data_IF_763572035293
#
_entry.id   IF_763572035293
#
_cell.length_a   1.000
_cell.length_b   1.000
_cell.length_c   1.000
_cell.angle_alpha   90.00
_cell.angle_beta   90.00
_cell.angle_gamma   90.00
#
_symmetry.space_group_name_H-M   'P 1'
#
loop_
_entity.id
_entity.type
_entity.pdbx_description
1 polymer ?
#
# COMPACT_ATOMS: atom_id res chain seq x y z
N UNK A 1 -12.76 10.45 17.09
CA UNK A 1 -13.04 10.84 15.43
C UNK A 1 -11.47 11.75 15.65
N UNK A 2 -10.58 11.04 14.74
CA UNK A 2 -9.01 11.79 14.49
C UNK A 2 -9.68 12.77 13.41
N UNK A 3 -9.64 14.27 14.01
CA UNK A 3 -10.01 15.67 12.96
C UNK A 3 -8.83 15.70 12.47
N UNK A 4 -8.77 16.02 10.87
CA UNK A 4 -7.61 16.77 10.42
C UNK A 4 -8.24 17.96 9.46
N UNK A 5 -7.29 19.47 10.30
CA UNK A 5 -7.89 20.41 9.33
C UNK A 5 -9.30 21.27 9.72
N UNK A 6 -9.69 20.53 11.18
CA UNK A 6 -10.67 20.56 11.41
C UNK A 6 -12.06 20.05 10.79
N UNK A 7 -11.85 19.07 9.93
CA UNK A 7 -12.98 18.47 9.14
C UNK A 7 -12.89 17.03 9.91
N UNK A 8 -13.98 16.10 9.61
CA UNK A 8 -13.96 15.01 9.89
C UNK A 8 -13.62 14.14 8.45
N UNK A 9 -12.82 12.76 8.65
CA UNK A 9 -12.60 11.87 7.64
C UNK A 9 -13.86 12.13 6.33
N UNK A 10 -14.76 11.96 7.00
CA UNK A 10 -15.98 11.52 6.02
C UNK A 10 -16.07 12.70 4.98
N UNK A 11 -15.96 14.17 5.79
CA UNK A 11 -15.85 15.30 5.17
C UNK A 11 -14.95 15.35 3.95
N UNK A 12 -13.41 14.55 4.42
CA UNK A 12 -12.44 15.32 3.31
C UNK A 12 -12.57 14.30 2.50
N UNK A 13 -13.32 13.24 2.63
CA UNK A 13 -13.49 12.06 1.74
C UNK A 13 -15.05 12.18 0.66
N UNK A 14 -15.82 13.15 1.07
CA UNK A 14 -16.51 13.43 0.17
C UNK A 14 -15.72 14.47 -0.68
N UNK A 15 -15.47 15.87 -0.34
CA UNK A 15 -14.76 16.69 -0.85
C UNK A 15 -13.64 16.09 -1.81
N UNK A 16 -12.80 15.19 -1.73
CA UNK A 16 -11.86 14.68 -2.69
C UNK A 16 -12.90 13.93 -3.56
N UNK A 17 -14.03 12.95 -3.34
CA UNK A 17 -14.42 12.16 -4.55
C UNK A 17 -15.53 13.37 -5.55
N UNK A 18 -15.51 14.83 -4.68
CA UNK A 18 -16.10 16.18 -5.94
C UNK A 18 -15.12 16.50 -6.43
N UNK A 19 -13.78 16.75 -5.78
CA UNK A 19 -13.27 17.05 -6.75
C UNK A 19 -12.19 15.92 -7.58
N UNK A 20 -12.40 14.47 -7.66
CA UNK A 20 -11.71 14.00 -8.30
C UNK A 20 -12.68 14.15 -9.98
N UNK A 21 -14.34 13.95 -9.22
CA UNK A 21 -15.39 13.59 -10.17
C UNK A 21 -15.25 14.78 -11.22
N UNK A 22 -14.49 16.34 -10.56
CA UNK A 22 -14.10 16.98 -11.40
C UNK A 22 -13.61 17.62 -12.67
N UNK A 23 -11.94 16.70 -12.10
CA UNK A 23 -10.79 16.08 -12.76
C UNK A 23 -11.38 15.38 -13.35
N UNK A 24 -11.58 14.35 -13.68
CA UNK A 24 -11.94 13.54 -14.89
C UNK A 24 -12.39 13.79 -15.69
N UNK A 25 -13.92 14.32 -15.40
CA UNK A 25 -14.96 15.38 -16.11
C UNK A 25 -14.44 16.64 -17.22
N UNK A 26 -13.15 16.86 -16.77
CA UNK A 26 -12.46 18.20 -17.14
C UNK A 26 -10.83 17.36 -17.97
N UNK A 27 -10.42 16.19 -17.89
CA UNK A 27 -9.55 15.57 -18.83
C UNK A 27 -10.59 15.12 -19.45
N UNK A 28 -11.62 14.33 -19.71
CA UNK A 28 -12.55 13.36 -20.13
C UNK A 28 -12.37 14.96 -21.54
N UNK A 29 -13.31 15.76 -21.26
CA UNK A 29 -13.84 16.83 -22.30
C UNK A 29 -12.26 17.59 -22.59
N UNK A 30 -10.98 17.36 -22.64
CA UNK A 30 -9.87 17.84 -23.04
C UNK A 30 -9.80 16.78 -23.94
N UNK A 31 -9.56 15.88 -23.72
CA UNK A 31 -9.57 14.31 -24.77
C UNK A 31 -10.11 14.44 -26.17
N UNK A 32 -11.65 14.80 -25.85
CA UNK A 32 -12.68 15.04 -26.50
C UNK A 32 -12.29 16.43 -27.83
N UNK A 33 -12.01 17.29 -26.70
CA UNK A 33 -11.05 18.39 -27.65
C UNK A 33 -10.05 17.99 -28.68
N UNK A 34 -8.92 17.65 -28.12
CA UNK A 34 -8.08 16.81 -28.36
C UNK A 34 -7.94 15.81 -29.59
N UNK A 35 -8.64 15.31 -29.53
CA UNK A 35 -9.16 14.39 -30.66
C UNK A 35 -9.53 14.66 -32.01
N UNK A 36 -9.89 16.03 -32.02
CA UNK A 36 -10.31 16.91 -32.96
C UNK A 36 -9.20 18.07 -33.41
N UNK A 37 -8.15 17.88 -32.98
CA UNK A 37 -7.20 18.50 -33.32
C UNK A 37 -6.27 17.61 -34.45
N UNK A 38 -5.81 18.70 -35.60
CA UNK A 38 -4.75 17.98 -36.35
C UNK A 38 -3.17 17.63 -35.82
N UNK A 39 -2.58 16.46 -35.61
CA UNK A 39 -1.11 16.73 -35.33
C UNK A 39 -0.59 17.56 -35.52
N UNK A 40 -0.26 18.50 -35.98
CA UNK A 40 0.67 20.04 -36.21
C UNK A 40 -0.49 20.83 -34.98
N UNK A 41 -1.55 20.81 -34.60
CA UNK A 41 -2.24 21.89 -33.61
C UNK A 41 -2.17 21.55 -33.06
N UNK A 42 -2.21 20.28 -32.51
CA UNK A 42 -1.94 19.31 -31.07
C UNK A 42 -0.32 19.86 -30.64
N UNK A 43 0.84 19.61 -31.45
CA UNK A 43 2.34 20.10 -31.34
C UNK A 43 2.28 21.29 -31.09
N UNK A 44 2.08 22.44 -31.96
CA UNK A 44 2.14 23.49 -31.64
C UNK A 44 1.45 24.41 -30.01
N UNK A 45 0.02 23.70 -29.93
CA UNK A 45 -0.51 23.90 -28.65
C UNK A 45 0.23 23.52 -27.35
N UNK A 46 0.66 22.13 -27.59
CA UNK A 46 1.48 21.69 -26.55
C UNK A 46 2.72 22.16 -26.09
N UNK A 47 3.64 22.41 -27.08
CA UNK A 47 4.88 23.35 -26.98
C UNK A 47 4.43 24.88 -26.75
N UNK A 48 3.85 25.82 -26.97
CA UNK A 48 3.00 27.12 -26.06
C UNK A 48 3.01 26.89 -25.21
N UNK A 49 1.82 25.74 -24.69
CA UNK A 49 1.90 25.29 -23.39
C UNK A 49 3.00 25.15 -22.67
N UNK A 50 3.87 24.04 -22.63
CA UNK A 50 4.75 24.07 -22.17
C UNK A 50 5.90 25.38 -22.16
N UNK A 51 6.17 25.98 -22.99
CA UNK A 51 6.97 26.98 -23.00
C UNK A 51 6.01 27.88 -21.93
N UNK A 52 5.09 28.74 -22.10
CA UNK A 52 4.42 29.11 -21.34
C UNK A 52 4.14 29.20 -19.24
N UNK A 53 4.22 27.83 -19.60
CA UNK A 53 4.67 27.28 -18.17
C UNK A 53 5.82 27.70 -17.40
N UNK A 54 6.93 27.16 -18.21
CA UNK A 54 8.23 27.82 -18.05
C UNK A 54 8.41 28.88 -18.34
N UNK A 55 7.96 30.06 -18.76
CA UNK A 55 7.90 31.49 -18.27
C UNK A 55 7.20 31.72 -17.07
N UNK A 56 5.95 31.03 -16.58
CA UNK A 56 5.37 31.24 -15.48
C UNK A 56 6.03 30.53 -13.92
N UNK A 57 7.07 29.55 -13.88
CA UNK A 57 7.84 28.98 -13.13
C UNK A 57 8.92 29.62 -12.94
N UNK A 58 9.77 29.81 -14.09
CA UNK A 58 11.40 30.57 -14.02
C UNK A 58 11.14 32.47 -13.94
N UNK A 59 10.67 32.89 -14.90
CA UNK A 59 10.42 34.25 -15.14
C UNK A 59 9.39 34.97 -14.29
N UNK A 60 8.49 34.25 -13.46
CA UNK A 60 7.19 35.10 -13.12
C UNK A 60 6.19 35.39 -13.49
N UNK A 61 6.21 34.98 -15.04
CA UNK A 61 5.19 35.21 -15.75
C UNK A 61 3.34 35.20 -15.04
N UNK A 62 2.50 35.93 -15.13
CA UNK A 62 1.12 36.33 -14.69
C UNK A 62 0.21 35.31 -15.66
N UNK A 63 0.63 35.17 -16.63
CA UNK A 63 -0.60 35.01 -17.46
C UNK A 63 -1.33 33.28 -17.73
N UNK A 64 -1.61 33.05 -16.15
CA UNK A 64 -2.10 31.92 -15.97
C UNK A 64 -3.42 31.46 -16.73
N UNK A 65 -4.11 32.45 -16.85
CA UNK A 65 -5.34 32.22 -17.50
C UNK A 65 -5.18 31.76 -18.87
N UNK A 66 -3.89 32.30 -19.69
CA UNK A 66 -3.26 31.46 -20.95
C UNK A 66 -3.32 30.15 -20.56
N UNK A 67 -2.60 29.26 -19.82
CA UNK A 67 -2.29 28.22 -19.95
C UNK A 67 -3.47 27.43 -19.56
N UNK A 68 -4.75 27.84 -18.76
CA UNK A 68 -6.16 27.28 -19.27
C UNK A 68 -6.97 27.61 -19.86
N UNK A 69 -6.86 28.52 -20.98
CA UNK A 69 -7.37 28.48 -22.12
C UNK A 69 -6.25 27.21 -23.03
N UNK A 70 -5.44 26.93 -23.29
CA UNK A 70 -4.63 26.36 -23.87
C UNK A 70 -5.07 24.64 -23.27
N UNK A 71 -5.50 24.82 -21.65
CA UNK A 71 -5.98 23.13 -21.46
C UNK A 71 -7.36 22.74 -22.15
N UNK A 72 -8.04 24.31 -22.14
CA UNK A 72 -9.37 23.88 -22.77
C UNK A 72 -9.65 23.56 -24.52
N UNK A 73 -8.56 24.58 -24.91
CA UNK A 73 -8.60 23.84 -26.19
C UNK A 73 -7.56 22.24 -26.33
N UNK A 74 -7.16 21.77 -25.43
CA UNK A 74 -6.83 20.06 -25.51
C UNK A 74 -5.51 20.11 -25.49
N UNK A 75 -4.77 21.43 -24.99
CA UNK A 75 -3.17 21.02 -24.40
C UNK A 75 -2.53 19.86 -23.53
N UNK A 76 -1.80 19.81 -23.35
CA UNK A 76 -1.47 18.64 -22.75
C UNK A 76 0.49 18.93 -22.78
N UNK A 77 0.65 17.40 -21.60
CA UNK A 77 2.47 18.00 -21.25
C UNK A 77 3.07 16.97 -22.17
N UNK A 78 2.64 16.84 -23.22
CA UNK A 78 3.64 15.49 -24.00
C UNK A 78 4.66 16.28 -25.01
N UNK A 79 4.76 17.81 -24.43
CA UNK A 79 5.96 18.84 -24.97
C UNK A 79 6.89 18.62 -24.08
N UNK A 80 6.53 18.13 -22.69
CA UNK A 80 7.77 18.05 -21.34
C UNK A 80 8.43 16.57 -21.92
N UNK A 81 10.12 16.91 -21.85
CA UNK A 81 10.82 15.79 -22.03
C UNK A 81 11.00 15.17 -20.74
N UNK A 82 11.21 13.75 -20.34
CA UNK A 82 11.39 13.30 -19.62
C UNK A 82 12.15 13.09 -18.66
N UNK A 83 13.77 13.37 -19.52
CA UNK A 83 14.92 13.67 -18.77
C UNK A 83 15.75 15.13 -19.08
N UNK A 84 16.22 15.71 -17.37
CA UNK A 84 16.79 16.87 -17.35
C UNK A 84 17.76 17.19 -18.03
N UNK A 85 18.12 16.50 -18.56
CA UNK A 85 19.57 16.75 -19.21
C UNK A 85 19.44 17.23 -21.17
N UNK A 86 17.75 17.18 -21.37
CA UNK A 86 17.75 17.91 -22.39
C UNK A 86 17.47 19.50 -22.24
N UNK A 87 17.62 20.27 -23.60
CA UNK A 87 17.54 21.50 -23.69
C UNK A 87 16.17 22.01 -23.59
N UNK A 88 15.17 21.52 -23.08
CA UNK A 88 14.14 20.86 -23.52
C UNK A 88 13.06 20.90 -21.87
N UNK A 89 12.10 21.33 -21.99
CA UNK A 89 11.35 21.61 -20.43
C UNK A 89 10.99 20.73 -20.27
N UNK A 90 11.04 20.22 -18.41
CA UNK A 90 11.41 19.15 -18.00
C UNK A 90 10.55 19.64 -16.38
N UNK A 91 9.22 19.17 -16.18
CA UNK A 91 8.37 19.69 -15.51
C UNK A 91 8.99 18.77 -13.95
N UNK A 92 9.38 17.94 -13.94
CA UNK A 92 10.26 17.29 -13.03
C UNK A 92 11.32 18.56 -12.18
N UNK A 93 12.56 19.01 -13.17
CA UNK A 93 13.16 19.88 -12.90
C UNK A 93 12.46 21.18 -12.26
N UNK A 94 11.91 21.76 -13.17
CA UNK A 94 10.80 22.85 -12.49
C UNK A 94 10.07 22.94 -11.22
N UNK A 95 9.78 21.41 -11.29
CA UNK A 95 8.73 21.50 -9.78
C UNK A 95 9.79 21.65 -8.62
N UNK A 96 11.27 20.57 -9.16
CA UNK A 96 12.20 20.84 -8.04
C UNK A 96 13.05 22.08 -8.03
N UNK A 97 13.30 22.72 -8.82
CA UNK A 97 13.73 24.55 -8.55
C UNK A 97 13.28 25.02 -7.99
N UNK A 98 11.76 24.49 -8.25
CA UNK A 98 10.41 25.71 -7.09
C UNK A 98 10.35 24.93 -5.31
N UNK A 99 10.19 23.93 -5.51
CA UNK A 99 10.30 23.42 -4.42
C UNK A 99 11.33 23.66 -3.65
N UNK A 100 12.67 23.07 -4.21
CA UNK A 100 14.08 23.38 -3.22
C UNK A 100 14.78 24.80 -2.98
N UNK A 101 14.52 25.37 -4.17
CA UNK A 101 15.63 26.70 -4.25
C UNK A 101 14.62 27.82 -3.30
N UNK A 102 12.95 28.24 -3.67
CA UNK A 102 12.44 29.13 -3.29
C UNK A 102 12.02 28.78 -1.85
N UNK A 103 11.70 27.52 -1.61
CA UNK A 103 11.25 27.45 -0.27
C UNK A 103 12.05 27.16 0.91
N UNK A 104 13.46 27.04 0.50
CA UNK A 104 14.71 26.97 1.34
C UNK A 104 15.35 28.77 1.35
N UNK A 105 14.77 29.73 0.24
CA UNK A 105 15.00 31.15 1.12
C UNK A 105 13.84 31.45 1.70
N UNK A 106 12.81 30.67 1.98
CA UNK A 106 11.29 31.43 2.41
C UNK A 106 10.55 32.19 1.61
N UNK A 107 10.65 32.03 0.31
CA UNK A 107 9.75 32.45 -0.57
C UNK A 107 8.70 32.02 -0.35
N UNK A 108 7.38 32.28 -0.55
CA UNK A 108 5.96 31.70 -0.31
C UNK A 108 6.09 31.06 -2.06
N UNK A 109 5.06 30.17 -2.66
CA UNK A 109 4.86 30.00 -3.62
C UNK A 109 3.32 31.04 -3.81
N UNK A 110 3.07 31.64 -5.06
CA UNK A 110 3.05 32.68 -5.61
C UNK A 110 1.90 31.84 -6.28
N UNK A 111 0.80 32.09 -5.83
CA UNK A 111 -0.55 31.22 -6.47
C UNK A 111 -0.89 31.16 -8.18
N UNK A 112 -0.14 32.77 -8.56
CA UNK A 112 0.25 31.76 -10.18
C UNK A 112 0.77 31.06 -10.73
N UNK A 113 1.95 30.49 -9.83
CA UNK A 113 2.82 29.18 -10.08
C UNK A 113 2.01 27.66 -9.44
N UNK A 114 1.23 27.84 -8.39
CA UNK A 114 0.38 26.92 -7.48
C UNK A 114 -0.78 26.67 -8.68
N UNK A 115 -1.37 27.65 -9.18
CA UNK A 115 -2.44 27.23 -10.13
C UNK A 115 -1.58 26.59 -11.46
N UNK A 116 -0.88 27.37 -12.05
CA UNK A 116 -0.12 26.77 -12.65
C UNK A 116 0.35 25.42 -13.20
N UNK A 117 0.97 25.01 -11.62
CA UNK A 117 0.89 23.63 -11.66
C UNK A 117 -0.07 23.08 -11.19
N UNK A 118 -1.30 23.26 -10.90
CA UNK A 118 -2.57 22.31 -10.94
C UNK A 118 -2.84 22.37 -12.63
N UNK A 119 -2.39 23.06 -12.60
CA UNK A 119 -3.17 23.17 -14.85
C UNK A 119 -2.47 22.26 -15.61
N UNK A 120 -0.91 22.22 -15.00
CA UNK A 120 -0.24 21.23 -15.70
C UNK A 120 -0.54 20.06 -15.39
N UNK A 121 -0.51 19.36 -14.07
CA UNK A 121 -1.17 18.08 -13.45
C UNK A 121 -2.60 17.16 -14.44
N UNK A 122 -3.35 19.00 -14.44
CA UNK A 122 -4.94 18.36 -15.32
C UNK A 122 -4.08 17.56 -16.54
N UNK A 123 -3.20 19.05 -17.29
CA UNK A 123 -3.19 18.65 -18.83
C UNK A 123 -2.20 17.27 -18.99
N UNK A 124 -1.47 16.34 -18.69
CA UNK A 124 -1.58 15.07 -18.70
C UNK A 124 -0.68 14.56 -17.89
N UNK A 125 -0.26 13.10 -18.70
CA UNK A 125 -0.18 12.12 -18.03
C UNK A 125 2.16 12.05 -17.96
N UNK A 126 2.33 13.08 -18.56
CA UNK A 126 3.95 12.80 -17.75
C UNK A 126 4.46 13.11 -16.45
N UNK A 127 3.25 13.72 -15.58
CA UNK A 127 3.27 13.77 -14.17
C UNK A 127 3.99 12.37 -13.81
N UNK A 128 3.61 10.80 -14.06
CA UNK A 128 3.86 9.37 -13.91
C UNK A 128 5.37 9.54 -14.03
N UNK A 129 5.27 9.85 -15.55
CA UNK A 129 6.99 9.61 -16.33
C UNK A 129 8.03 10.54 -16.16
N UNK A 130 7.41 11.77 -16.20
CA UNK A 130 8.83 13.12 -15.74
C UNK A 130 9.73 12.57 -14.91
N UNK A 131 11.13 12.49 -15.28
CA UNK A 131 12.32 12.53 -13.95
C UNK A 131 13.25 13.37 -14.08
N UNK A 132 13.47 13.81 -12.95
CA UNK A 132 14.23 14.67 -12.44
C UNK A 132 15.99 14.12 -12.38
N UNK A 133 17.01 14.43 -12.46
CA UNK A 133 18.40 14.18 -12.43
C UNK A 133 19.20 14.38 -11.27
N UNK A 134 19.10 13.12 -10.55
CA UNK A 134 19.78 12.75 -8.98
C UNK A 134 20.92 11.67 -9.17
N UNK A 135 21.72 12.04 -10.13
CA UNK A 135 22.87 10.60 -11.03
C UNK A 135 22.15 9.35 -11.13
N UNK A 136 22.69 8.85 -11.89
CA UNK A 136 22.79 6.99 -11.74
C UNK A 136 21.39 6.50 -12.08
N UNK A 137 20.18 7.11 -11.95
CA UNK A 137 18.62 6.58 -12.15
C UNK A 137 17.44 7.63 -12.28
N UNK A 138 17.75 8.77 -11.89
CA UNK A 138 16.85 9.69 -11.78
C UNK A 138 15.30 9.61 -10.88
N UNK A 139 14.95 10.08 -9.67
CA UNK A 139 13.87 10.65 -9.24
C UNK A 139 12.55 10.87 -10.28
N UNK A 140 11.77 10.34 -10.08
CA UNK A 140 10.88 10.84 -10.63
C UNK A 140 9.50 11.82 -9.71
N UNK A 141 9.02 12.76 -10.72
CA UNK A 141 8.45 13.81 -10.27
C UNK A 141 7.55 13.56 -8.36
N UNK A 142 7.13 12.47 -8.76
CA UNK A 142 6.16 12.05 -7.58
C UNK A 142 6.99 11.81 -6.03
N UNK A 143 8.32 11.02 -6.19
CA UNK A 143 9.49 10.96 -5.09
C UNK A 143 9.61 12.26 -4.86
N UNK A 144 9.91 13.64 -5.42
CA UNK A 144 10.31 14.65 -4.82
C UNK A 144 8.99 15.02 -3.82
N UNK A 145 7.24 15.18 -4.40
CA UNK A 145 6.43 15.58 -3.89
C UNK A 145 5.86 14.81 -2.44
N UNK A 146 6.22 13.87 -2.59
CA UNK A 146 6.45 12.86 -1.23
C UNK A 146 7.18 13.23 -0.63
N UNK A 147 8.60 13.55 -0.75
CA UNK A 147 9.78 14.14 0.05
C UNK A 147 9.63 15.10 0.62
N UNK A 148 9.01 15.96 0.21
CA UNK A 148 8.52 17.42 0.40
C UNK A 148 7.41 17.46 1.76
N UNK A 149 6.18 16.49 1.10
CA UNK A 149 5.28 16.28 2.40
C UNK A 149 5.50 15.82 3.18
N UNK A 150 6.77 14.69 3.57
CA UNK A 150 7.12 14.10 4.67
C UNK A 150 7.91 15.14 5.53
N UNK A 151 8.83 16.04 4.43
CA UNK A 151 9.60 17.09 4.87
C UNK A 151 8.68 17.77 5.77
N UNK A 152 7.80 17.93 5.59
CA UNK A 152 6.44 19.52 6.11
C UNK A 152 6.26 18.59 7.24
N UNK A 153 5.50 17.63 7.54
CA UNK A 153 5.02 16.81 8.39
C UNK A 153 5.78 16.31 9.44
N UNK A 154 7.15 15.68 9.33
CA UNK A 154 8.19 14.58 9.82
C UNK A 154 9.51 15.84 10.50
N UNK A 155 9.88 17.08 9.70
CA UNK A 155 10.93 17.64 10.20
C UNK A 155 10.27 18.17 11.75
N UNK A 156 11.39 18.44 12.71
CA UNK A 156 10.96 19.09 13.93
C UNK A 156 10.69 20.72 14.44
N UNK A 157 10.69 21.14 13.07
CA UNK A 157 10.25 22.55 13.03
C UNK A 157 8.53 22.84 13.14
N UNK A 158 8.35 21.94 14.01
CA UNK A 158 6.95 22.32 14.45
C UNK A 158 6.07 22.38 13.47
N UNK A 159 4.59 21.61 13.62
CA UNK A 159 3.19 21.58 12.89
C UNK A 159 2.70 22.83 13.13
N UNK A 160 2.86 24.08 13.93
CA UNK A 160 2.54 25.28 13.83
C UNK A 160 2.78 26.06 13.19
N UNK A 161 4.01 26.26 12.08
CA UNK A 161 4.14 27.04 11.29
C UNK A 161 3.83 26.95 10.20
N UNK A 162 2.99 28.67 9.62
CA UNK A 162 2.26 28.70 8.44
C UNK A 162 2.85 28.31 7.66
N UNK A 163 4.17 28.36 7.18
CA UNK A 163 4.83 28.16 5.96
C UNK A 163 4.65 26.34 5.84
N UNK A 164 5.00 25.83 6.91
CA UNK A 164 5.26 24.07 6.89
C UNK A 164 3.83 23.68 6.70
N UNK A 165 2.91 24.09 7.44
CA UNK A 165 1.28 23.95 7.07
C UNK A 165 1.02 24.52 5.33
N UNK A 166 1.22 25.48 5.09
CA UNK A 166 0.89 26.00 3.07
C UNK A 166 1.67 24.88 2.24
N UNK A 167 3.10 24.35 2.80
CA UNK A 167 4.25 23.61 2.07
C UNK A 167 3.36 22.02 2.08
N UNK A 168 2.68 21.68 3.60
CA UNK A 168 1.97 20.23 3.82
C UNK A 168 0.50 20.15 3.19
N UNK A 169 -0.35 21.45 2.78
CA UNK A 169 -1.41 21.38 2.15
C UNK A 169 -1.21 21.16 1.13
N UNK A 170 -0.24 22.22 0.21
CA UNK A 170 0.14 22.05 -1.05
C UNK A 170 0.68 20.90 -1.45
N UNK A 171 1.60 19.73 -1.05
CA UNK A 171 1.72 18.73 -1.31
C UNK A 171 -0.03 17.69 -1.17
N UNK A 172 0.04 17.73 -0.21
CA UNK A 172 -1.05 16.92 -0.25
C UNK A 172 -2.18 16.94 -1.05
N UNK A 173 -2.84 18.60 -1.38
CA UNK A 173 -3.37 18.58 -2.89
C UNK A 173 -2.99 18.23 -4.37
N UNK A 174 -1.15 18.09 -4.10
CA UNK A 174 -0.30 17.72 -5.61
C UNK A 174 -0.51 16.17 -5.73
N UNK A 175 -0.73 15.45 -4.34
CA UNK A 175 -0.76 14.15 -4.18
C UNK A 175 -1.61 13.73 -4.66
N UNK A 176 -3.36 14.61 -4.00
CA UNK A 176 -4.67 13.76 -4.62
C UNK A 176 -4.84 13.83 -5.88
N UNK A 177 -4.56 15.36 -6.59
CA UNK A 177 -4.98 15.04 -8.09
C UNK A 177 -3.93 14.29 -8.69
N UNK A 178 -2.61 13.74 -8.11
CA UNK A 178 -1.60 12.25 -9.06
C UNK A 178 -2.36 11.16 -8.88
N UNK A 179 -2.92 10.79 -7.42
CA UNK A 179 -3.59 9.91 -7.18
C UNK A 179 -5.11 9.83 -7.99
N UNK A 180 -5.09 10.84 -8.15
CA UNK A 180 -6.99 10.57 -8.81
C UNK A 180 -6.25 10.03 -10.50
N UNK A 181 -5.17 11.14 -10.70
CA UNK A 181 -5.02 10.79 -12.59
C UNK A 181 -4.01 9.06 -12.75
N UNK A 182 -3.29 8.65 -11.49
CA UNK A 182 -2.95 7.11 -11.62
C UNK A 182 -4.08 5.97 -11.64
N UNK A 183 -5.04 6.71 -11.22
CA UNK A 183 -6.01 5.74 -11.04
C UNK A 183 -5.95 4.28 -9.72
N UNK A 184 -6.39 3.24 -9.84
CA UNK A 184 -6.00 2.08 -9.28
C UNK A 184 -4.86 1.35 -10.47
N UNK A 185 -4.31 2.17 -11.15
CA UNK A 185 -3.08 0.70 -11.54
C UNK A 185 -1.85 0.44 -10.73
N UNK A 186 -2.50 -0.96 -10.75
CA UNK A 186 -1.55 -1.71 -9.51
C UNK A 186 0.20 -1.66 -10.09
N UNK A 187 0.46 -1.66 -11.08
CA UNK A 187 2.03 -1.17 -11.49
C UNK A 187 2.50 0.08 -10.95
N UNK A 188 1.75 1.14 -11.03
CA UNK A 188 1.89 2.45 -10.90
C UNK A 188 2.31 2.23 -9.05
N UNK A 189 1.09 1.74 -8.23
CA UNK A 189 0.89 1.81 -6.97
C UNK A 189 2.02 0.56 -6.10
N UNK A 190 2.18 -0.34 -7.24
CA UNK A 190 3.13 -1.04 -6.43
C UNK A 190 4.66 -0.76 -6.48
N UNK A 191 5.54 0.13 -7.75
CA UNK A 191 6.54 0.81 -7.70
C UNK A 191 6.56 2.23 -7.28
N UNK A 192 5.63 2.96 -6.75
CA UNK A 192 5.41 3.47 -6.06
C UNK A 192 5.88 2.99 -4.78
N UNK A 193 5.26 1.96 -4.12
CA UNK A 193 5.51 1.73 -2.82
C UNK A 193 6.77 1.13 -2.37
N UNK A 194 7.36 0.43 -3.52
CA UNK A 194 9.08 0.27 -4.20
C UNK A 194 10.09 1.18 -3.64
N UNK A 195 10.07 2.73 -4.19
CA UNK A 195 10.47 3.62 -4.70
C UNK A 195 10.65 4.40 -3.45
N UNK A 196 9.63 4.58 -2.82
CA UNK A 196 9.36 5.22 -1.59
C UNK A 196 10.35 4.01 -0.43
N UNK A 197 10.30 2.73 -0.41
CA UNK A 197 10.64 2.02 0.46
C UNK A 197 12.64 2.42 0.27
N UNK A 198 12.91 2.14 -1.24
CA UNK A 198 14.51 2.33 -1.70
C UNK A 198 14.96 3.93 -1.08
N UNK A 199 14.28 4.71 -1.43
CA UNK A 199 14.64 5.89 -0.92
C UNK A 199 14.87 6.33 0.52
N UNK A 200 13.80 5.94 0.83
CA UNK A 200 13.63 5.73 2.79
C UNK A 200 15.03 4.80 3.39
N UNK A 201 15.69 3.95 2.67
CA UNK A 201 16.44 3.19 2.75
C UNK A 201 17.81 4.21 3.07
N UNK A 202 17.87 4.81 1.71
CA UNK A 202 18.89 5.96 1.41
C UNK A 202 18.78 6.59 2.81
N UNK A 203 17.52 7.30 3.18
CA UNK A 203 17.73 8.37 4.08
C UNK A 203 18.03 8.16 5.36
N UNK A 204 17.80 6.96 6.03
CA UNK A 204 17.96 6.27 7.35
C UNK A 204 19.26 5.64 7.14
N UNK A 205 19.91 5.28 6.85
CA UNK A 205 21.10 4.90 6.37
C UNK A 205 22.09 6.27 6.84
N UNK A 206 21.79 7.83 6.77
CA UNK A 206 22.53 8.69 6.90
C UNK A 206 21.83 9.20 8.27
N UNK A 207 21.21 9.12 8.76
CA UNK A 207 21.32 9.07 9.98
C UNK A 207 20.15 9.43 10.66
N UNK A 208 18.75 9.52 10.18
CA UNK A 208 17.54 9.97 10.46
C UNK A 208 17.16 8.75 11.76
N UNK A 209 17.30 9.00 12.77
CA UNK A 209 16.97 7.71 13.73
C UNK A 209 15.50 7.81 14.30
N UNK A 210 14.79 9.21 13.95
CA UNK A 210 13.60 9.21 14.97
C UNK A 210 12.33 9.01 14.19
N UNK A 211 12.39 8.94 12.74
CA UNK A 211 11.75 8.77 11.94
C UNK A 211 11.18 7.38 11.35
N UNK A 212 11.51 6.49 11.97
CA UNK A 212 11.36 5.10 11.67
C UNK A 212 9.83 4.87 11.82
N UNK A 213 8.85 5.34 13.11
CA UNK A 213 7.67 4.72 13.99
C UNK A 213 6.44 5.13 12.86
N UNK A 214 6.62 6.71 12.81
CA UNK A 214 5.75 7.56 11.98
C UNK A 214 5.76 7.29 10.68
N UNK A 215 6.66 6.83 10.13
CA UNK A 215 6.56 6.10 8.18
C UNK A 215 6.30 4.24 8.44
N UNK A 216 6.81 3.94 9.39
CA UNK A 216 6.27 2.58 9.01
C UNK A 216 4.43 2.31 9.86
N UNK A 217 4.28 3.33 10.50
CA UNK A 217 3.07 4.12 10.32
C UNK A 217 2.19 4.41 9.57
N UNK A 218 2.67 5.33 8.60
CA UNK A 218 2.51 5.77 7.57
C UNK A 218 2.62 4.53 6.15
N UNK A 219 3.64 3.64 6.04
CA UNK A 219 3.13 2.63 5.19
C UNK A 219 2.13 1.62 5.45
N UNK A 220 1.88 1.54 6.67
CA UNK A 220 1.03 0.73 7.26
C UNK A 220 -0.61 2.02 6.94
N UNK A 221 -0.27 2.98 6.88
CA UNK A 221 -1.65 3.87 6.45
C UNK A 221 -1.73 3.55 5.05
N UNK A 222 -0.63 4.51 4.28
CA UNK A 222 -0.86 4.41 2.85
C UNK A 222 -1.38 2.81 2.24
N UNK A 223 -0.64 1.81 2.39
CA UNK A 223 -1.08 0.56 2.39
C UNK A 223 -2.56 0.48 3.39
N UNK A 224 -3.22 1.03 4.41
CA UNK A 224 -4.68 0.26 4.62
C UNK A 224 -4.91 2.07 4.73
N UNK A 225 -5.02 3.04 3.85
CA UNK A 225 -5.76 4.06 3.19
C UNK A 225 -6.24 3.61 1.95
N UNK A 226 -5.29 3.12 0.68
CA UNK A 226 -5.32 2.86 -0.77
C UNK A 226 -6.13 1.45 -0.44
N UNK A 227 -5.61 0.48 0.34
CA UNK A 227 -6.47 -0.55 0.69
C UNK A 227 -7.83 -0.82 1.17
N UNK A 228 -7.48 0.06 2.49
CA UNK A 228 -8.64 0.00 3.09
C UNK A 228 -9.73 1.37 2.87
N UNK A 229 -9.35 2.44 2.29
CA UNK A 229 -10.68 3.20 1.96
C UNK A 229 -11.26 2.94 0.78
N UNK A 230 -10.34 1.88 -0.05
CA UNK A 230 -10.50 0.76 -0.81
C UNK A 230 -11.72 -0.35 -0.62
N UNK A 231 -10.94 -0.93 0.78
CA UNK A 231 -12.09 -1.79 1.59
C UNK A 231 -13.29 -1.22 1.89
N UNK A 232 -13.54 -0.03 2.37
CA UNK A 232 -14.28 0.48 3.19
C UNK A 232 -15.23 0.74 1.81
N UNK A 233 -14.97 1.31 1.04
CA UNK A 233 -16.24 1.42 -0.27
C UNK A 233 -16.74 -0.03 -0.97
N UNK A 234 -15.21 -0.59 -0.75
CA UNK A 234 -15.94 -2.19 -1.27
C UNK A 234 -16.87 -2.93 -0.17
N UNK A 235 -16.90 -2.64 0.62
CA UNK A 235 -17.47 -2.62 1.91
C UNK A 235 -18.96 -2.48 1.92
N UNK A 236 -18.99 -1.20 1.80
CA UNK A 236 -20.52 -0.41 2.12
C UNK A 236 -20.98 -0.32 0.44
N UNK A 237 -20.77 0.01 -0.59
CA UNK A 237 -21.08 -0.50 -1.75
C UNK A 237 -21.77 -1.35 -2.29
N UNK A 238 -21.15 -2.90 -1.94
CA UNK A 238 -20.93 -4.32 -2.28
C UNK A 238 -21.41 -4.89 -1.63
N UNK A 239 -22.53 -4.61 -0.18
CA UNK A 239 -22.57 -5.67 0.43
C UNK A 239 -23.93 -6.38 0.28
N UNK A 240 -24.78 -5.99 -0.82
CA UNK A 240 -25.69 -5.77 -1.37
C UNK A 240 -25.30 -7.48 -2.43
N UNK A 241 -24.38 -7.73 -3.10
CA UNK A 241 -23.77 -8.54 -3.85
C UNK A 241 -22.33 -9.34 -3.67
N UNK A 242 -22.92 -10.88 -3.19
CA UNK A 242 -22.38 -11.58 -2.41
C UNK A 242 -20.68 -12.40 -3.76
N UNK A 243 -21.33 -12.14 -4.66
CA UNK A 243 -20.64 -12.93 -5.69
C UNK A 243 -18.88 -11.76 -5.92
N UNK A 244 -18.71 -11.22 -5.61
CA UNK A 244 -17.48 -10.31 -5.21
C UNK A 244 -16.73 -10.26 -4.36
N UNK A 245 -17.04 -10.85 -2.96
CA UNK A 245 -15.78 -11.08 -2.11
C UNK A 245 -15.08 -12.38 -2.51
N UNK A 246 -15.04 -12.69 -3.22
CA UNK A 246 -14.13 -14.02 -3.66
C UNK A 246 -12.95 -12.76 -4.43
N UNK A 247 -13.06 -12.21 -4.88
CA UNK A 247 -12.28 -10.86 -5.55
C UNK A 247 -11.19 -10.22 -4.73
N UNK A 248 -12.09 -10.02 -3.26
CA UNK A 248 -11.16 -9.46 -2.36
C UNK A 248 -10.14 -10.03 -1.90
N UNK A 249 -10.51 -11.00 -1.64
CA UNK A 249 -9.87 -12.21 -0.94
C UNK A 249 -8.64 -12.73 -1.31
N UNK A 250 -8.46 -13.01 -3.38
CA UNK A 250 -7.70 -13.18 -4.08
C UNK A 250 -6.95 -11.77 -4.30
N UNK A 251 -7.40 -10.58 -3.99
CA UNK A 251 -6.49 -10.01 -4.11
C UNK A 251 -5.44 -9.88 -2.86
N UNK A 252 -6.45 -10.01 -1.23
CA UNK A 252 -5.23 -10.04 0.28
C UNK A 252 -4.52 -11.13 0.11
N UNK A 253 -4.54 -12.13 -0.92
CA UNK A 253 -3.64 -13.34 -1.35
C UNK A 253 -2.97 -12.45 -2.01
N UNK A 254 -3.29 -12.65 -3.31
CA UNK A 254 -2.15 -11.54 -4.32
C UNK A 254 -1.30 -10.57 -3.31
N UNK A 255 -1.46 -9.77 -2.92
CA UNK A 255 -0.44 -8.54 -2.01
C UNK A 255 0.38 -9.67 -0.98
N UNK A 256 -0.06 -10.35 0.21
CA UNK A 256 0.34 -11.17 1.29
C UNK A 256 1.58 -11.97 -0.03
N UNK A 257 1.50 -12.54 -1.14
CA UNK A 257 2.30 -13.30 -2.23
C UNK A 257 3.27 -12.42 -2.65
N UNK A 258 2.63 -10.83 -2.96
CA UNK A 258 3.76 -9.70 -3.60
C UNK A 258 4.32 -9.31 -2.14
N UNK A 259 4.37 -9.63 -1.31
CA UNK A 259 5.24 -8.88 0.15
C UNK A 259 6.00 -9.94 -0.15
N UNK A 260 5.95 -11.41 -0.09
CA UNK A 260 6.72 -12.01 -0.88
C UNK A 260 8.20 -11.88 -1.82
N UNK A 261 7.95 -11.99 -2.75
CA UNK A 261 8.45 -11.72 -3.94
C UNK A 261 9.37 -10.94 -3.24
N UNK A 262 8.84 -9.44 -2.66
CA UNK A 262 9.39 -7.93 -2.46
C UNK A 262 10.83 -8.07 -1.62
N UNK A 263 10.33 -9.16 -0.43
CA UNK A 263 10.85 -9.69 0.89
C UNK A 263 11.79 -10.70 0.14
N UNK A 264 11.86 -11.15 -0.33
CA UNK A 264 12.71 -12.23 -1.59
C UNK A 264 14.16 -11.64 -2.20
N UNK A 265 13.35 -10.81 -3.04
CA UNK A 265 14.23 -9.63 -3.56
C UNK A 265 15.21 -8.65 -2.63
N UNK A 266 14.33 -8.45 -1.59
CA UNK A 266 15.34 -7.26 -0.56
C UNK A 266 16.26 -8.17 0.16
N UNK A 267 16.09 -9.95 0.72
CA UNK A 267 16.81 -10.47 1.46
C UNK A 267 18.23 -10.95 -0.14
N UNK A 268 17.81 -10.97 -1.06
CA UNK A 268 18.53 -11.22 -1.97
C UNK A 268 19.37 -10.21 -2.61
N UNK A 269 18.93 -9.19 -2.47
CA UNK A 269 19.77 -7.70 -2.87
C UNK A 269 20.61 -7.12 -1.60
N UNK A 270 20.03 -7.48 0.35
CA UNK A 270 20.80 -7.28 1.31
C UNK A 270 21.95 -8.40 0.94
N UNK A 271 21.52 -9.94 0.82
CA UNK A 271 22.89 -10.65 1.12
C UNK A 271 23.89 -10.18 -0.53
N UNK A 272 23.73 -9.59 -1.38
CA UNK A 272 24.44 -9.16 -2.37
C UNK A 272 25.26 -7.79 -2.14
N UNK A 273 24.84 -7.20 -0.91
CA UNK A 273 25.24 -6.26 -0.20
C UNK A 273 25.98 -6.40 1.24
N UNK A 274 26.27 -7.68 1.54
CA UNK A 274 26.49 -7.97 3.10
C UNK A 274 27.42 -6.99 4.20
N UNK A 275 28.31 -6.20 3.39
CA UNK A 275 28.83 -5.45 4.16
C UNK A 275 28.10 -3.90 4.91
N UNK A 276 26.95 -3.66 4.15
CA UNK A 276 26.41 -2.18 4.75
C UNK A 276 25.15 -2.11 5.40
N UNK A 277 24.09 -3.49 4.75
CA UNK A 277 22.88 -4.18 5.40
C UNK A 277 22.60 -4.81 6.70
N UNK A 278 24.13 -5.46 6.83
CA UNK A 278 23.99 -6.24 8.18
C UNK A 278 24.46 -5.56 9.68
N UNK A 279 24.85 -4.52 9.61
CA UNK A 279 25.05 -3.64 10.76
C UNK A 279 24.50 -2.91 11.61
N UNK A 280 23.01 -2.14 11.00
CA UNK A 280 22.13 -1.58 10.83
C UNK A 280 20.59 -1.96 11.04
N UNK A 281 20.17 -2.36 10.41
CA UNK A 281 18.95 -3.18 10.42
C UNK A 281 18.60 -4.15 11.33
N UNK A 282 17.71 -3.76 12.16
CA UNK A 282 17.72 -5.06 13.45
C UNK A 282 16.02 -5.72 12.95
N UNK A 283 16.48 -6.58 11.74
CA UNK A 283 15.50 -7.38 11.44
C UNK A 283 14.77 -8.26 12.38
N UNK A 284 15.43 -8.41 13.63
CA UNK A 284 14.64 -9.13 14.44
C UNK A 284 12.80 -8.51 14.88
N UNK A 285 12.90 -6.89 15.13
CA UNK A 285 12.12 -6.00 15.35
C UNK A 285 11.15 -5.63 13.78
N UNK A 286 11.50 -6.01 12.64
CA UNK A 286 11.54 -5.61 11.32
C UNK A 286 10.34 -7.40 11.53
N UNK A 287 10.99 -8.23 11.74
CA UNK A 287 10.73 -9.65 11.67
C UNK A 287 8.98 -10.10 12.97
N UNK A 288 8.96 -9.29 13.85
CA UNK A 288 8.41 -9.33 14.73
C UNK A 288 6.95 -8.43 14.46
N UNK A 289 7.49 -7.38 14.02
CA UNK A 289 6.08 -6.52 13.49
C UNK A 289 5.20 -6.73 12.21
N UNK A 290 6.51 -7.76 11.53
CA UNK A 290 5.66 -8.22 10.07
C UNK A 290 5.00 -9.25 10.52
N UNK A 291 5.29 -10.33 11.59
CA UNK A 291 4.63 -11.41 12.35
C UNK A 291 3.03 -11.35 12.84
N UNK A 292 3.15 -9.91 13.16
CA UNK A 292 1.53 -9.34 14.17
C UNK A 292 0.65 -8.95 12.82
N UNK A 293 1.62 -8.37 12.25
CA UNK A 293 0.36 -7.97 10.79
C UNK A 293 -0.11 -9.08 9.63
N UNK A 294 0.24 -10.33 9.54
CA UNK A 294 0.49 -11.06 9.13
C UNK A 294 -0.37 -12.24 9.98
N UNK A 295 -0.16 -12.17 11.22
CA UNK A 295 -1.46 -13.17 12.00
C UNK A 295 -2.88 -12.07 12.18
N UNK A 296 -2.84 -10.75 12.20
CA UNK A 296 -4.02 -10.06 11.84
C UNK A 296 -4.58 -10.18 10.78
N UNK A 297 -4.07 -10.08 9.36
CA UNK A 297 -4.48 -10.31 8.14
C UNK A 297 -5.03 -11.64 8.12
N UNK A 298 -4.24 -12.78 8.03
CA UNK A 298 -4.74 -14.11 8.60
C UNK A 298 -6.45 -14.53 9.45
N UNK A 299 -6.22 -13.69 10.34
CA UNK A 299 -7.06 -13.66 11.60
C UNK A 299 -8.58 -13.36 10.87
N UNK A 300 -8.03 -11.88 9.75
CA UNK A 300 -9.65 -11.22 8.58
C UNK A 300 -9.79 -12.32 8.18
N UNK A 301 -8.55 -13.10 6.99
CA UNK A 301 -9.18 -14.04 5.97
C UNK A 301 -10.04 -15.10 6.88
N UNK A 302 -9.45 -15.36 7.27
CA UNK A 302 -10.39 -16.65 8.76
C UNK A 302 -11.78 -15.73 8.92
N UNK A 303 -11.97 -15.37 9.31
CA UNK A 303 -13.27 -14.24 9.83
C UNK A 303 -14.12 -14.18 9.17
N UNK A 304 -13.94 -14.67 7.56
CA UNK A 304 -15.25 -14.04 6.86
C UNK A 304 -15.07 -15.66 6.23
N UNK A 305 -17.18 -16.42 6.11
CA UNK A 305 -17.47 -17.31 5.50
C UNK A 305 -17.03 -17.31 4.45
N UNK A 306 -17.74 -16.31 3.62
CA UNK A 306 -18.29 -15.88 1.77
C UNK A 306 -16.43 -16.55 1.25
N UNK A 307 -14.47 -16.30 2.35
CA UNK A 307 -13.52 -16.70 1.33
C UNK A 307 -12.95 -17.88 1.74
N UNK A 308 -13.64 -18.41 2.41
CA UNK A 308 -13.22 -19.82 2.94
C UNK A 308 -12.35 -20.77 1.49
N UNK A 309 -13.34 -20.78 0.34
CA UNK A 309 -12.74 -21.64 -1.05
C UNK A 309 -11.76 -20.78 -1.70
N UNK A 310 -11.42 -19.62 -1.84
CA UNK A 310 -10.17 -18.83 -2.00
C UNK A 310 -9.24 -19.02 -0.79
N UNK A 311 -8.99 -18.96 -0.37
CA UNK A 311 -8.39 -18.78 1.04
C UNK A 311 -7.59 -20.63 1.10
N UNK A 312 -8.62 -21.25 0.92
CA UNK A 312 -8.27 -23.11 1.05
C UNK A 312 -7.31 -22.83 -0.38
N UNK A 313 -7.62 -22.13 -1.27
CA UNK A 313 -7.34 -22.75 -2.95
C UNK A 313 -5.46 -21.74 -2.45
N UNK A 314 -5.96 -20.48 -2.12
CA UNK A 314 -4.23 -19.75 -1.64
C UNK A 314 -3.41 -21.01 -0.90
N UNK A 315 -3.85 -21.46 0.21
CA UNK A 315 -3.33 -22.46 1.09
C UNK A 315 -2.72 -23.55 0.41
N UNK A 316 -3.40 -24.13 -0.69
CA UNK A 316 -3.18 -25.07 -1.18
C UNK A 316 -1.99 -25.09 -2.30
N UNK A 317 -2.16 -23.96 -3.04
CA UNK A 317 -1.34 -23.59 -4.12
C UNK A 317 0.58 -23.22 -3.97
N UNK A 318 0.03 -22.11 -2.48
CA UNK A 318 1.54 -21.55 -1.92
C UNK A 318 1.82 -22.44 -0.48
N UNK A 319 3.19 -23.00 -0.69
CA UNK A 319 3.79 -23.98 0.14
C UNK A 319 4.43 -22.21 1.40
N UNK A 320 4.74 -20.85 0.98
CA UNK A 320 5.18 -19.95 2.04
C UNK A 320 4.11 -19.61 2.59
N UNK A 321 2.69 -19.69 2.22
CA UNK A 321 1.35 -19.01 3.23
C UNK A 321 1.35 -20.14 3.92
N UNK A 322 1.43 -21.40 3.84
CA UNK A 322 1.10 -22.38 4.62
C UNK A 322 2.20 -22.55 5.50
N UNK A 323 3.83 -22.09 5.47
CA UNK A 323 4.47 -21.36 6.06
C UNK A 323 4.42 -20.54 7.26
N UNK A 324 3.76 -19.24 7.00
CA UNK A 324 3.33 -18.19 7.71
C UNK A 324 2.30 -18.49 8.77
N UNK A 325 1.10 -19.59 8.32
CA UNK A 325 0.08 -20.02 9.53
C UNK A 325 0.96 -21.26 10.13
N UNK A 326 2.00 -21.39 9.67
CA UNK A 326 2.51 -22.75 10.62
C UNK A 326 3.24 -21.54 11.92
N UNK A 327 3.96 -20.46 11.17
CA UNK A 327 4.86 -19.55 12.04
C UNK A 327 3.70 -19.06 12.65
N UNK A 328 2.44 -19.22 12.55
CA UNK A 328 1.36 -18.70 13.64
C UNK A 328 0.90 -19.82 14.00
N UNK A 329 1.06 -20.35 15.14
CA UNK A 329 0.62 -21.59 15.99
C UNK A 329 -1.10 -21.06 16.19
N UNK A 330 -1.11 -19.91 16.93
CA UNK A 330 -2.71 -19.41 16.87
C UNK A 330 -3.49 -19.44 15.64
N UNK A 331 -2.96 -19.55 14.81
CA UNK A 331 -3.62 -19.53 13.19
C UNK A 331 -4.40 -20.84 13.40
N UNK A 332 -3.09 -21.74 12.95
CA UNK A 332 -3.62 -23.13 12.92
C UNK A 332 -4.36 -23.59 13.80
N UNK A 333 -4.08 -23.48 15.24
CA UNK A 333 -5.29 -23.76 16.20
C UNK A 333 -6.67 -22.89 15.97
N UNK A 334 -6.84 -22.40 15.07
CA UNK A 334 -8.06 -21.20 14.81
C UNK A 334 -8.21 -22.38 13.11
N UNK A 335 -7.82 -22.76 12.30
CA UNK A 335 -7.85 -23.88 11.60
C UNK A 335 -9.06 -25.35 12.04
N UNK A 336 -8.32 -25.46 12.84
CA UNK A 336 -8.89 -26.64 13.50
C UNK A 336 -10.88 -27.02 13.23
N UNK A 337 -11.21 -25.68 13.25
CA UNK A 337 -12.58 -25.51 13.51
C UNK A 337 -13.00 -26.12 11.82
N UNK A 338 -11.94 -25.72 11.25
CA UNK A 338 -12.21 -25.61 9.29
C UNK A 338 -11.68 -26.82 8.73
N UNK A 339 -12.71 -27.99 8.70
CA UNK A 339 -12.16 -29.21 8.04
C UNK A 339 -11.39 -28.75 6.74
N UNK A 340 -12.32 -28.35 5.62
CA UNK A 340 -11.22 -27.71 4.65
C UNK A 340 -9.99 -27.57 4.51
N UNK A 341 -9.45 -26.59 5.65
CA UNK A 341 -8.42 -25.72 5.19
C UNK A 341 -7.56 -26.79 6.23
N UNK A 342 -7.96 -27.31 7.48
CA UNK A 342 -7.34 -28.52 8.36
C UNK A 342 -6.35 -30.06 7.12
N UNK A 343 -7.53 -30.12 6.44
CA UNK A 343 -7.31 -31.55 5.48
C UNK A 343 -6.14 -31.09 4.50
N UNK A 344 -6.05 -29.92 3.82
CA UNK A 344 -4.89 -29.13 2.84
C UNK A 344 -3.74 -28.63 4.34
N UNK A 345 -3.42 -28.83 5.22
CA UNK A 345 -2.27 -28.41 6.01
C UNK A 345 -2.32 -30.07 6.54
N UNK A 346 -3.10 -30.77 6.53
CA UNK A 346 -2.70 -32.37 6.77
C UNK A 346 -1.99 -33.02 5.96
N UNK A 347 -2.82 -32.74 5.15
CA UNK A 347 -1.87 -33.81 3.46
C UNK A 347 -0.43 -33.08 3.20
N UNK A 348 -0.29 -31.48 3.20
CA UNK A 348 1.00 -31.22 2.50
C UNK A 348 1.69 -30.44 3.45
N UNK A 349 1.88 -30.79 5.41
CA UNK A 349 2.38 -29.94 6.01
C UNK A 349 2.58 -30.95 7.42
N UNK A 350 2.14 -32.64 7.62
CA UNK A 350 1.63 -33.02 8.40
C UNK A 350 2.31 -33.12 9.62
N UNK A 351 3.95 -33.17 9.18
CA UNK A 351 4.78 -33.64 10.33
C UNK A 351 4.76 -32.50 11.14
N UNK A 352 4.63 -30.73 10.24
CA UNK A 352 5.03 -29.83 11.48
C UNK A 352 3.60 -28.78 12.08
N UNK A 353 2.36 -30.35 12.04
CA UNK A 353 1.69 -30.30 12.48
C UNK A 353 1.37 -31.02 13.92
N UNK A 354 1.91 -32.31 13.71
CA UNK A 354 2.37 -33.09 14.81
C UNK A 354 2.98 -32.83 16.00
N UNK A 355 4.31 -31.55 15.99
CA UNK A 355 5.13 -31.05 16.39
C UNK A 355 4.47 -29.54 17.02
N UNK A 356 3.23 -29.23 16.28
CA UNK A 356 3.16 -28.14 16.94
C UNK A 356 2.37 -28.48 18.52
N UNK A 357 2.55 -27.16 19.22
CA UNK A 357 2.05 -27.04 20.82
C UNK A 357 1.44 -25.55 20.75
N UNK A 358 0.04 -25.84 21.21
CA UNK A 358 -0.55 -23.96 21.56
C UNK A 358 0.36 -23.99 23.10
N UNK A 359 -0.14 -22.74 23.48
CA UNK A 359 0.54 -22.18 25.21
C UNK A 359 0.66 -22.81 26.18
N UNK A 360 -0.76 -23.90 26.26
CA UNK A 360 -1.40 -24.69 27.13
C UNK A 360 -0.39 -26.13 26.94
N UNK A 361 0.30 -25.90 26.09
CA UNK A 361 1.06 -27.96 25.72
C UNK A 361 -0.18 -28.43 25.46
N UNK A 362 -1.48 -27.81 24.42
CA UNK A 362 -2.12 -28.57 23.48
C UNK A 362 -1.61 -28.95 21.97
N UNK A 363 -1.87 -30.35 21.65
CA UNK A 363 -1.33 -30.32 20.27
C UNK A 363 -3.15 -30.35 19.32
N UNK A 364 -2.72 -30.37 18.20
CA UNK A 364 -4.08 -30.03 17.73
C UNK A 364 -5.62 -30.53 18.00
N UNK A 365 -5.60 -32.08 18.21
CA UNK A 365 -6.49 -32.93 18.58
C UNK A 365 -6.73 -32.34 19.84
N UNK A 366 -5.85 -32.93 20.99
CA UNK A 366 -5.99 -31.87 22.39
C UNK A 366 -6.82 -30.79 22.23
N UNK A 367 -6.08 -29.70 21.82
CA UNK A 367 -6.85 -28.29 20.74
C UNK A 367 -8.83 -28.68 20.49
N UNK A 368 -8.56 -29.41 19.65
CA UNK A 368 -9.81 -30.00 18.95
C UNK A 368 -10.69 -30.73 19.92
N UNK A 369 -10.53 -31.33 20.96
CA UNK A 369 -11.69 -31.55 21.61
C UNK A 369 -12.12 -30.67 22.83
N UNK A 370 -10.97 -29.62 23.33
CA UNK A 370 -11.76 -28.28 24.09
C UNK A 370 -12.15 -27.47 23.89
N UNK A 371 -12.55 -27.68 22.12
CA UNK A 371 -13.13 -26.67 21.29
C UNK A 371 -15.07 -26.94 21.66
N UNK A 372 -16.12 -26.56 21.97
CA UNK A 372 -17.35 -26.63 21.87
C UNK A 372 -17.63 -27.00 20.39
N UNK A 373 -18.80 -27.34 20.08
CA UNK A 373 -19.59 -27.30 18.61
C UNK A 373 -19.35 -29.01 18.19
N UNK A 374 -19.50 -28.74 16.80
CA UNK A 374 -19.57 -29.78 16.29
C UNK A 374 -17.92 -29.96 15.33
N UNK A 375 -17.32 -30.57 16.21
CA UNK A 375 -15.82 -31.00 16.27
C UNK A 375 -15.46 -32.38 15.33
N UNK A 376 -16.28 -33.37 15.87
CA UNK A 376 -16.56 -34.89 15.99
C UNK A 376 -15.37 -35.02 14.55
N UNK A 377 -15.94 -34.42 13.08
CA UNK A 377 -15.44 -34.93 12.17
C UNK A 377 -13.82 -34.30 12.17
N UNK A 378 -13.65 -32.97 12.75
CA UNK A 378 -12.18 -32.88 12.37
C UNK A 378 -11.09 -33.53 13.64
N UNK A 379 -11.76 -34.16 14.31
CA UNK A 379 -11.42 -34.91 15.46
C UNK A 379 -10.68 -36.23 14.71
N UNK A 380 -11.87 -36.90 14.45
CA UNK A 380 -11.55 -38.14 13.74
C UNK A 380 -10.95 -38.33 12.65
N UNK A 381 -10.73 -36.98 11.88
CA UNK A 381 -9.62 -36.66 11.01
C UNK A 381 -8.44 -36.54 11.44
N UNK A 382 -7.94 -36.09 12.51
CA UNK A 382 -6.75 -35.40 13.44
C UNK A 382 -6.28 -37.04 13.75
N UNK A 383 -7.12 -38.14 14.55
CA UNK A 383 -6.96 -39.48 14.86
C UNK A 383 -6.50 -40.16 13.52
N UNK A 384 -7.15 -40.06 12.08
CA UNK A 384 -6.81 -40.80 11.29
C UNK A 384 -5.78 -40.40 10.25
N UNK A 385 -5.17 -38.90 11.20
CA UNK A 385 -3.21 -38.79 10.80
C UNK A 385 -2.57 -38.82 11.85
N UNK A 386 -2.69 -39.52 12.57
CA UNK A 386 -2.03 -40.20 13.43
C UNK A 386 -1.75 -39.24 14.78
N UNK A 387 -2.65 -38.57 15.25
CA UNK A 387 -2.45 -37.68 16.28
C UNK A 387 -2.85 -38.96 17.30
N UNK A 388 -2.03 -38.69 18.66
CA UNK A 388 -1.99 -39.57 19.64
C UNK A 388 -2.90 -39.17 20.41
N UNK A 389 -3.90 -40.00 21.31
CA UNK A 389 -4.65 -39.59 22.57
C UNK A 389 -3.71 -39.61 23.92
N UNK A 390 -2.63 -40.61 23.91
CA UNK A 390 -2.24 -40.50 24.86
C UNK A 390 -1.17 -38.71 25.29
N UNK A 391 -0.84 -37.87 24.03
CA UNK A 391 -0.42 -37.05 24.44
C UNK A 391 -0.85 -36.04 25.32
N UNK A 392 -0.22 -35.61 26.40
CA UNK A 392 -0.42 -34.75 27.25
C UNK A 392 -0.49 -33.02 27.42
N UNK A 393 -1.37 -32.30 27.87
CA UNK A 393 -0.84 -31.25 27.88
C UNK A 393 -0.13 -30.57 29.57
N UNK A 394 -0.05 -29.32 29.16
CA UNK A 394 0.96 -28.61 30.43
C UNK A 394 0.27 -29.10 32.09
N UNK A 395 -0.97 -29.63 32.12
CA UNK A 395 -1.51 -29.95 33.13
C UNK A 395 -1.74 -31.46 33.13
N UNK A 396 -1.31 -32.28 32.59
CA UNK A 396 -1.00 -33.77 32.36
C UNK A 396 -2.83 -34.18 31.94
N UNK A 397 -3.19 -33.17 31.41
CA UNK A 397 -4.72 -33.78 30.70
C UNK A 397 -4.55 -34.62 29.18
N UNK A 398 -4.56 -35.86 29.06
CA UNK A 398 -4.69 -36.86 27.80
C UNK A 398 -5.64 -36.13 26.99
N UNK A 399 -5.64 -36.13 25.72
CA UNK A 399 -6.65 -36.27 24.70
C UNK A 399 -7.82 -37.98 25.36
N UNK A 400 -7.38 -38.69 25.54
CA UNK A 400 -8.23 -39.62 26.31
C UNK A 400 -9.09 -39.29 27.30
N UNK A 401 -8.40 -38.27 28.40
CA UNK A 401 -8.75 -38.26 29.28
C UNK A 401 -10.27 -37.66 29.01
N UNK A 402 -9.68 -36.36 28.20
CA UNK A 402 -10.80 -35.28 27.96
C UNK A 402 -12.02 -35.77 26.86
N UNK A 403 -11.43 -36.80 26.21
CA UNK A 403 -13.01 -37.83 25.29
C UNK A 403 -13.66 -38.47 26.48
N UNK A 404 -13.37 -39.14 27.29
CA UNK A 404 -14.39 -39.86 28.09
C UNK A 404 -15.53 -38.75 28.87
N UNK A 405 -14.45 -37.54 29.05
CA UNK A 405 -15.51 -36.91 29.45
C UNK A 405 -16.83 -36.15 28.46
N UNK A 406 -16.75 -36.27 27.01
CA UNK A 406 -17.29 -35.37 25.96
C UNK A 406 -18.33 -36.72 25.50
N UNK A 407 -19.27 -36.68 26.77
CA UNK A 407 -20.34 -37.87 26.00
C UNK A 407 -21.30 -37.02 25.13
N UNK A 408 -21.22 -36.16 24.25
CA UNK A 408 -21.82 -34.88 23.37
C UNK A 408 -21.02 -35.81 21.85
N UNK A 409 -19.59 -36.31 22.14
CA UNK A 409 -18.94 -37.23 20.55
C UNK A 409 -19.22 -38.61 20.67
N UNK A 410 -19.38 -39.20 19.23
CA UNK A 410 -19.22 -40.46 19.01
C UNK A 410 -17.86 -41.21 18.45
N UNK A 411 -17.43 -40.83 18.79
CA UNK A 411 -15.62 -41.20 18.16
C UNK A 411 -15.41 -42.92 18.70
N UNK A 412 -15.28 -44.23 17.67
CA UNK A 412 -15.27 -45.05 17.83
C UNK A 412 -13.25 -45.54 18.45
#
# INVERSE_FOLDING_TARGET
MLTVTGKTYEEIHIEFLKERKSFLSRKERRDQIRAKLSEKEREALDNNFSALFMKIVYEGAENVDELEDMLERGATTTAFEDYELTSQPNLAKALREWLIYKTEEGIELPDTVAKALNITVEAGDAFLTNRFYVGNGGDTLIHLIFYEYFRAFYLPNHPDNPETKKRSDFAEQLLYKITAQAGSSYEFWSKFIFDIGFHYTHYVNNGGKHHERNLLRFYTYCFLYHSGGFFQRFFNEYESHYSKIESFTALLVKIVLSAESLRADLLQYADARKGIFSRRFDLSHYNSVLKDEIDKVIGIMLSTASNRKIICQAINDSKWLRKQFLNSPKSIFRIAREKTMLKIFLKKERQALLELRDNNGNDLLLHTLKLKGKTENNIKLLLGHGFGLDTVDNHGNSARSILETRKDLTIP
#
